data_IF_002079497549
#
_entry.id   IF_002079497549
#
_cell.length_a   1.000
_cell.length_b   1.000
_cell.length_c   1.000
_cell.angle_alpha   90.00
_cell.angle_beta   90.00
_cell.angle_gamma   90.00
#
_symmetry.space_group_name_H-M   'P 1'
#
loop_
_entity.id
_entity.type
_entity.pdbx_description
1 polymer ?
#
# COMPACT_ATOMS: atom_id res chain seq x y z
N UNK A 1 43.69 -49.85 48.57
CA UNK A 1 43.80 -49.95 47.44
C UNK A 1 42.05 -49.73 47.08
N UNK A 2 42.09 -48.47 46.07
CA UNK A 2 41.18 -47.72 45.99
C UNK A 2 40.78 -48.12 44.47
N UNK A 3 40.25 -48.50 43.79
CA UNK A 3 39.70 -48.09 42.22
C UNK A 3 39.31 -46.67 42.15
N UNK A 4 40.00 -46.17 41.19
CA UNK A 4 39.67 -44.92 40.41
C UNK A 4 37.70 -44.71 39.98
N UNK A 5 37.45 -43.73 40.20
CA UNK A 5 36.44 -43.43 39.14
C UNK A 5 36.24 -42.82 37.72
N UNK A 6 36.55 -43.17 36.97
CA UNK A 6 36.06 -42.78 35.27
C UNK A 6 35.10 -42.00 34.82
N UNK A 7 34.83 -40.83 34.65
CA UNK A 7 34.31 -39.79 33.54
C UNK A 7 32.67 -40.36 33.38
N UNK A 8 31.61 -39.76 33.60
CA UNK A 8 30.29 -39.78 33.37
C UNK A 8 30.57 -38.37 32.68
N UNK A 9 30.51 -37.83 31.29
CA UNK A 9 30.17 -36.81 30.85
C UNK A 9 29.98 -36.10 29.26
N UNK A 10 29.82 -37.26 28.35
CA UNK A 10 29.12 -37.10 27.07
C UNK A 10 27.98 -36.05 26.99
N UNK A 11 27.14 -35.87 28.05
CA UNK A 11 25.79 -35.09 27.80
C UNK A 11 25.79 -33.72 27.41
N UNK A 12 26.96 -32.80 28.16
CA UNK A 12 27.11 -31.45 27.92
C UNK A 12 27.90 -30.96 26.87
N UNK A 13 28.71 -31.67 25.83
CA UNK A 13 28.66 -31.51 24.71
C UNK A 13 27.95 -31.30 23.29
N UNK A 14 27.18 -32.01 23.75
CA UNK A 14 25.59 -32.39 23.03
C UNK A 14 25.35 -30.94 22.81
N UNK A 15 24.70 -30.53 24.22
CA UNK A 15 23.71 -29.27 24.04
C UNK A 15 24.05 -27.96 24.11
N UNK A 16 25.70 -28.40 24.08
CA UNK A 16 26.06 -26.70 23.91
C UNK A 16 26.25 -26.72 22.13
N UNK A 17 26.28 -27.79 20.90
CA UNK A 17 26.71 -27.74 19.76
C UNK A 17 25.62 -27.48 18.61
N UNK A 18 24.56 -28.08 19.87
CA UNK A 18 22.67 -27.79 19.39
C UNK A 18 22.32 -26.47 19.69
N UNK A 19 22.94 -25.85 20.82
CA UNK A 19 22.07 -24.77 21.47
C UNK A 19 22.93 -22.94 20.12
N UNK A 20 24.41 -23.64 19.87
CA UNK A 20 25.38 -22.75 18.72
C UNK A 20 24.33 -22.79 17.42
N UNK A 21 23.97 -24.09 17.40
CA UNK A 21 23.37 -24.07 15.56
C UNK A 21 21.85 -23.28 15.42
N UNK A 22 21.01 -23.63 16.19
CA UNK A 22 19.77 -22.94 16.38
C UNK A 22 20.08 -20.71 16.37
N UNK A 23 21.08 -20.59 17.59
CA UNK A 23 21.03 -19.44 17.34
C UNK A 23 22.22 -18.84 15.80
N UNK A 24 23.32 -19.53 15.19
CA UNK A 24 23.27 -19.11 13.98
C UNK A 24 22.34 -19.31 12.89
N UNK A 25 21.66 -20.26 12.96
CA UNK A 25 20.04 -20.73 11.73
C UNK A 25 19.39 -19.33 12.21
N UNK A 26 19.05 -18.75 13.76
CA UNK A 26 18.37 -17.33 13.85
C UNK A 26 18.89 -16.12 13.20
N UNK A 27 20.31 -16.01 13.30
CA UNK A 27 20.89 -14.77 13.04
C UNK A 27 21.08 -14.93 11.39
N UNK A 28 21.25 -15.89 10.88
CA UNK A 28 21.26 -16.05 9.18
C UNK A 28 19.90 -15.80 8.59
N UNK A 29 18.56 -16.41 8.94
CA UNK A 29 16.94 -16.09 8.78
C UNK A 29 16.91 -14.14 9.10
N UNK A 30 17.64 -13.44 10.25
CA UNK A 30 17.77 -12.37 10.84
C UNK A 30 18.28 -11.51 9.97
N UNK A 31 19.59 -11.85 9.55
CA UNK A 31 20.14 -11.06 8.03
C UNK A 31 19.66 -11.29 7.04
N UNK A 32 18.61 -12.16 6.46
CA UNK A 32 18.05 -12.28 5.06
C UNK A 32 17.17 -11.28 5.23
N UNK A 33 16.22 -11.32 6.38
CA UNK A 33 15.40 -10.26 6.59
C UNK A 33 15.39 -8.99 7.12
N UNK A 34 16.86 -8.50 7.04
CA UNK A 34 16.86 -6.67 7.15
C UNK A 34 17.29 -6.35 5.71
N UNK A 35 17.64 -6.78 5.01
CA UNK A 35 18.13 -6.91 3.38
C UNK A 35 16.86 -6.77 2.62
N UNK A 36 15.72 -7.18 2.79
CA UNK A 36 14.60 -7.68 2.19
C UNK A 36 13.56 -6.48 1.94
N UNK A 37 13.96 -5.58 3.42
CA UNK A 37 12.66 -4.79 3.64
C UNK A 37 12.67 -3.45 2.34
N UNK A 38 13.87 -3.22 1.19
CA UNK A 38 13.63 -2.24 0.34
C UNK A 38 13.39 -3.71 -0.54
N UNK A 39 13.14 -4.94 -0.29
CA UNK A 39 12.10 -5.46 -1.99
C UNK A 39 10.57 -5.86 -1.65
N UNK A 40 9.88 -5.25 -0.49
CA UNK A 40 8.19 -5.22 0.01
C UNK A 40 7.89 -4.30 -0.45
N UNK A 41 8.26 -3.49 -1.80
CA UNK A 41 7.98 -2.48 -2.40
C UNK A 41 6.77 -3.00 -3.10
N UNK A 42 5.53 -2.50 -3.24
CA UNK A 42 4.72 -2.88 -4.22
C UNK A 42 3.56 -1.58 -4.38
N UNK A 43 3.14 -1.64 -5.35
CA UNK A 43 2.54 -0.84 -6.65
C UNK A 43 1.03 -1.00 -5.27
N UNK A 44 0.94 0.75 -5.48
CA UNK A 44 -0.38 0.92 -4.07
C UNK A 44 -1.50 1.21 -5.18
N UNK A 45 -2.96 0.78 -4.65
CA UNK A 45 -4.30 0.93 -6.04
C UNK A 45 -3.91 1.72 -7.12
N UNK A 46 -3.58 3.10 -6.28
CA UNK A 46 -3.34 4.20 -8.02
C UNK A 46 -1.72 3.96 -8.51
N UNK A 47 -1.45 2.61 -8.50
CA UNK A 47 -0.54 2.67 -8.85
C UNK A 47 1.28 2.63 -8.52
N UNK A 48 1.21 3.15 -7.54
CA UNK A 48 2.70 4.18 -6.80
C UNK A 48 3.40 2.85 -5.81
N UNK A 49 4.55 3.42 -5.27
CA UNK A 49 5.13 2.82 -4.40
C UNK A 49 4.26 2.73 -3.03
N UNK A 50 3.50 1.79 -2.58
CA UNK A 50 3.25 2.05 -1.28
C UNK A 50 2.61 0.94 -0.71
N UNK A 51 1.77 0.79 0.19
CA UNK A 51 1.04 0.07 0.77
C UNK A 51 -0.38 -0.75 0.19
N UNK A 52 -1.49 -0.52 0.37
CA UNK A 52 -2.65 -1.27 -0.09
C UNK A 52 -2.69 0.02 -1.10
N UNK A 53 -3.26 0.99 -0.24
CA UNK A 53 -3.59 2.01 -0.53
C UNK A 53 -2.86 3.65 -0.35
N UNK A 54 -2.36 3.78 0.03
CA UNK A 54 -1.27 5.02 0.88
C UNK A 54 0.09 4.74 0.07
N UNK A 55 0.53 5.48 -0.27
CA UNK A 55 1.56 5.50 -0.73
C UNK A 55 2.95 5.80 0.49
N UNK A 56 4.37 4.90 -0.12
CA UNK A 56 5.18 5.16 1.03
C UNK A 56 6.53 6.47 0.76
N UNK A 57 7.11 6.83 1.23
CA UNK A 57 8.09 7.98 0.49
C UNK A 57 9.44 6.97 -0.24
N UNK A 58 9.05 5.63 0.01
CA UNK A 58 9.86 4.79 -1.44
C UNK A 58 9.36 5.20 -3.03
N UNK A 59 10.32 5.28 -3.43
CA UNK A 59 10.39 5.02 -5.44
C UNK A 59 10.31 3.96 -5.68
N UNK A 60 10.22 3.28 -7.18
CA UNK A 60 10.23 2.15 -7.99
C UNK A 60 11.19 2.05 -8.26
N UNK A 61 12.22 0.86 -7.66
CA UNK A 61 13.85 0.82 -8.01
C UNK A 61 14.04 1.42 -9.00
N UNK A 62 15.32 2.32 -9.23
CA UNK A 62 16.20 2.18 -10.63
C UNK A 62 17.51 2.71 -10.02
N UNK A 63 18.58 2.67 -10.89
CA UNK A 63 20.07 3.24 -11.22
C UNK A 63 19.97 4.46 -11.14
N UNK A 64 21.08 4.77 -10.39
CA UNK A 64 21.80 6.54 -10.15
C UNK A 64 21.36 7.46 -11.77
N UNK A 65 21.34 6.61 -13.07
CA UNK A 65 21.23 7.30 -14.09
C UNK A 65 20.47 6.47 -14.85
N UNK A 66 19.50 7.15 -15.60
CA UNK A 66 18.57 6.37 -16.55
C UNK A 66 17.31 5.48 -15.26
N UNK A 67 16.85 4.65 -16.26
CA UNK A 67 15.43 4.57 -15.80
C UNK A 67 15.70 2.87 -14.92
N UNK A 68 14.73 3.04 -14.15
CA UNK A 68 14.50 1.14 -13.67
C UNK A 68 13.29 0.45 -14.32
N UNK A 69 13.58 -1.44 -14.59
CA UNK A 69 12.58 -2.14 -15.05
C UNK A 69 11.12 -1.48 -14.69
N UNK A 70 10.37 -1.08 -15.54
CA UNK A 70 8.88 -0.90 -14.74
C UNK A 70 8.32 -2.51 -13.75
N UNK A 71 7.44 -1.53 -13.32
CA UNK A 71 6.48 -2.45 -12.40
C UNK A 71 4.84 -2.44 -12.71
N UNK A 72 4.04 -3.45 -12.91
CA UNK A 72 2.83 -3.54 -13.59
C UNK A 72 2.13 -4.03 -12.33
N UNK A 73 1.10 -3.79 -12.01
CA UNK A 73 0.08 -3.86 -11.06
C UNK A 73 -1.56 -4.23 -11.56
N UNK A 74 -2.40 -5.06 -10.95
CA UNK A 74 -3.56 -5.23 -11.22
C UNK A 74 -4.33 -4.98 -10.05
N UNK A 75 -5.41 -4.22 -9.17
CA UNK A 75 -6.07 -4.51 -8.19
C UNK A 75 -7.60 -4.44 -8.55
N UNK A 76 -8.38 -5.33 -7.23
CA UNK A 76 -9.12 -5.62 -7.51
C UNK A 76 -10.26 -5.08 -6.10
N UNK A 77 -11.13 -4.44 -6.37
CA UNK A 77 -12.17 -4.25 -4.89
C UNK A 77 -13.94 -4.11 -5.06
N UNK A 78 -14.20 -5.33 -4.45
CA UNK A 78 -15.55 -5.08 -4.40
C UNK A 78 -16.29 -4.17 -3.57
N UNK A 79 -17.03 -3.14 -4.36
CA UNK A 79 -17.77 -2.21 -3.86
C UNK A 79 -18.82 -2.72 -3.34
N UNK A 80 -19.31 -3.77 -3.23
CA UNK A 80 -20.29 -4.56 -2.81
C UNK A 80 -21.27 -4.23 -3.61
N UNK A 81 -22.69 -5.00 -3.52
CA UNK A 81 -24.24 -5.05 -4.48
C UNK A 81 -24.49 -4.09 -5.06
N UNK A 82 -24.29 -2.74 -4.03
CA UNK A 82 -25.24 -1.45 -4.65
C UNK A 82 -23.46 -0.68 -5.76
N UNK A 83 -22.51 -0.80 -5.36
CA UNK A 83 -21.28 0.05 -6.12
C UNK A 83 -21.03 -0.63 -7.41
N UNK A 84 -20.82 -2.49 -7.36
CA UNK A 84 -20.49 -3.17 -8.08
C UNK A 84 -18.77 -3.38 -8.10
N UNK A 85 -17.76 -4.25 -9.05
CA UNK A 85 -16.26 -4.06 -8.40
C UNK A 85 -15.51 -3.06 -9.37
N UNK A 86 -14.37 -2.48 -8.47
CA UNK A 86 -13.87 -1.39 -9.28
C UNK A 86 -12.33 -2.42 -9.55
N UNK A 87 -11.66 -2.05 -10.69
CA UNK A 87 -10.35 -2.35 -10.95
C UNK A 87 -9.37 -1.81 -11.66
N UNK A 88 -8.00 -1.62 -11.50
CA UNK A 88 -7.12 -0.57 -11.81
C UNK A 88 -5.80 -1.62 -12.10
N UNK A 89 -5.71 -1.12 -13.45
CA UNK A 89 -3.99 -2.00 -14.31
C UNK A 89 -3.54 -0.57 -14.10
N UNK A 90 -1.80 -0.75 -13.06
CA UNK A 90 -1.09 0.47 -13.31
C UNK A 90 -0.06 -0.33 -13.67
N UNK A 91 0.93 0.42 -14.32
CA UNK A 91 2.04 0.93 -14.85
C UNK A 91 2.91 1.91 -14.40
N UNK A 92 4.33 1.22 -13.60
CA UNK A 92 4.97 2.58 -13.37
C UNK A 92 6.30 2.53 -13.11
N UNK A 93 7.54 3.28 -13.25
CA UNK A 93 9.04 3.05 -13.74
C UNK A 93 9.50 4.39 -12.82
N UNK A 94 10.76 3.72 -11.97
CA UNK A 94 11.67 4.75 -11.38
C UNK A 94 12.59 5.22 -12.04
N UNK A 95 13.02 6.15 -11.69
CA UNK A 95 14.11 6.43 -12.71
C UNK A 95 15.33 7.87 -11.44
N UNK A 96 16.14 7.26 -11.82
CA UNK A 96 17.42 8.45 -11.18
C UNK A 96 17.80 8.10 -9.65
N UNK A 97 16.84 6.92 -8.86
CA UNK A 97 16.75 6.72 -7.54
C UNK A 97 15.99 7.34 -7.06
N UNK A 98 15.90 8.04 -7.28
CA UNK A 98 14.65 8.97 -6.26
C UNK A 98 13.22 9.51 -7.45
N UNK A 99 12.87 9.51 -8.40
CA UNK A 99 12.12 9.81 -9.21
C UNK A 99 10.97 8.86 -9.12
N UNK A 100 10.00 8.84 -9.36
CA UNK A 100 8.93 7.38 -9.52
C UNK A 100 7.44 8.13 -10.91
N UNK A 101 7.39 7.83 -11.95
CA UNK A 101 5.99 7.57 -12.48
C UNK A 101 5.12 6.63 -13.19
N UNK A 102 3.71 7.16 -13.05
CA UNK A 102 3.24 5.67 -13.71
C UNK A 102 1.86 6.49 -13.85
N UNK A 103 1.05 5.52 -14.44
CA UNK A 103 -0.74 5.32 -14.90
C UNK A 103 -1.14 4.21 -14.27
N UNK A 104 -2.64 4.57 -13.83
CA UNK A 104 -2.82 3.74 -14.21
C UNK A 104 -4.85 3.80 -14.70
N UNK A 105 -5.15 2.39 -15.31
CA UNK A 105 -6.37 2.99 -15.83
C UNK A 105 -7.48 2.47 -15.10
N UNK A 106 -8.70 2.85 -14.11
CA UNK A 106 -9.59 2.44 -13.83
C UNK A 106 -10.91 2.10 -14.17
N UNK A 107 -11.43 1.05 -14.32
CA UNK A 107 -12.65 0.73 -14.11
C UNK A 107 -13.72 0.12 -13.34
N UNK A 108 -14.77 0.15 -13.81
CA UNK A 108 -16.06 -0.54 -12.24
C UNK A 108 -16.95 -1.56 -13.46
N UNK A 109 -16.88 -2.56 -13.27
CA UNK A 109 -18.36 -3.23 -13.12
C UNK A 109 -19.45 -2.75 -12.95
N UNK A 110 -20.58 -2.60 -13.06
CA UNK A 110 -22.05 -2.40 -12.84
C UNK A 110 -22.28 -3.37 -11.64
N UNK A 111 -22.97 -2.24 -10.66
CA UNK A 111 -23.66 -2.74 -9.32
C UNK A 111 -25.27 -2.76 -9.51
N UNK A 112 -25.63 -3.33 -8.41
CA UNK A 112 -27.20 -3.64 -8.37
C UNK A 112 -27.73 -2.36 -8.86
N UNK A 113 -27.68 -1.12 -8.43
CA UNK A 113 -28.31 -0.12 -8.69
C UNK A 113 -27.99 0.90 -9.84
N UNK A 114 -28.71 0.84 -11.02
CA UNK A 114 -28.32 1.05 -12.39
C UNK A 114 -28.22 2.71 -12.63
N UNK A 115 -29.29 2.98 -11.40
CA UNK A 115 -28.90 4.79 -11.90
C UNK A 115 -27.09 5.49 -11.24
N UNK A 116 -26.39 4.40 -10.41
CA UNK A 116 -24.90 5.10 -10.59
C UNK A 116 -24.36 4.24 -11.26
N UNK A 117 -24.68 3.58 -12.25
CA UNK A 117 -23.62 3.26 -13.24
C UNK A 117 -23.23 4.51 -14.13
N UNK A 118 -24.28 5.38 -14.40
CA UNK A 118 -23.15 6.32 -15.07
C UNK A 118 -21.99 6.84 -14.62
N UNK A 119 -22.25 6.84 -13.49
CA UNK A 119 -20.95 7.30 -12.10
C UNK A 119 -19.25 6.98 -12.73
N UNK A 120 -19.58 5.78 -13.25
CA UNK A 120 -18.68 4.50 -12.98
C UNK A 120 -18.30 4.00 -14.33
N UNK A 121 -19.48 3.96 -15.54
CA UNK A 121 -18.86 3.22 -16.63
C UNK A 121 -17.94 4.06 -17.46
N UNK A 122 -17.83 4.71 -17.57
CA UNK A 122 -16.27 5.57 -18.68
C UNK A 122 -14.67 4.84 -17.78
N UNK A 123 -15.07 4.69 -16.61
CA UNK A 123 -13.37 4.46 -15.74
C UNK A 123 -13.07 5.73 -15.98
N UNK A 124 -12.05 6.23 -15.08
CA UNK A 124 -10.80 6.72 -15.33
C UNK A 124 -9.19 7.05 -15.21
N UNK A 125 -8.90 8.01 -15.50
CA UNK A 125 -7.44 7.42 -15.48
C UNK A 125 -6.33 8.24 -14.83
N UNK A 126 -5.18 7.64 -14.25
CA UNK A 126 -4.91 8.05 -13.16
C UNK A 126 -3.28 8.58 -13.53
N UNK A 127 -2.87 9.44 -13.43
CA UNK A 127 -1.51 9.83 -13.70
C UNK A 127 -0.67 9.76 -12.48
N UNK A 128 0.72 9.57 -11.95
CA UNK A 128 0.98 9.81 -10.49
C UNK A 128 2.44 10.31 -10.75
N UNK A 129 2.83 11.15 -9.81
CA UNK A 129 4.76 11.07 -10.08
C UNK A 129 5.29 11.41 -8.19
N UNK A 130 6.44 10.75 -7.99
CA UNK A 130 7.07 10.70 -6.89
C UNK A 130 8.64 11.57 -6.92
N UNK A 131 8.74 12.18 -5.93
CA UNK A 131 10.32 12.65 -5.93
C UNK A 131 10.61 12.22 -4.30
N UNK A 132 12.01 11.26 -4.34
CA UNK A 132 11.92 11.08 -2.59
C UNK A 132 12.94 12.66 -2.47
N UNK A 133 12.98 13.06 -1.52
CA UNK A 133 13.87 13.83 -1.12
C UNK A 133 14.88 13.77 0.04
N UNK A 134 14.71 12.73 0.83
CA UNK A 134 15.42 12.40 1.59
C UNK A 134 15.32 11.02 1.73
N UNK A 135 16.46 10.05 1.45
CA UNK A 135 16.42 8.83 1.64
C UNK A 135 16.58 8.31 3.33
N UNK A 136 15.92 6.94 3.66
CA UNK A 136 15.68 6.36 5.22
C UNK A 136 17.24 6.25 5.22
N UNK A 137 17.63 6.38 6.87
CA UNK A 137 19.12 6.43 7.21
C UNK A 137 19.58 7.72 7.06
N UNK A 138 19.57 8.56 6.00
CA UNK A 138 19.96 9.60 5.73
C UNK A 138 21.98 9.69 6.96
N UNK A 139 22.21 9.90 5.90
CA UNK A 139 23.45 10.63 7.26
C UNK A 139 24.39 9.61 8.33
N UNK A 140 23.86 8.31 7.67
CA UNK A 140 23.86 6.94 8.90
C UNK A 140 23.31 7.13 10.38
N UNK A 141 22.35 8.21 9.99
CA UNK A 141 21.68 7.95 11.05
C UNK A 141 20.06 7.19 11.36
N UNK A 142 19.93 6.13 11.85
CA UNK A 142 19.14 5.33 12.12
C UNK A 142 17.45 5.50 12.05
N UNK A 143 17.24 6.83 12.52
CA UNK A 143 16.61 7.52 12.89
C UNK A 143 15.40 8.17 11.64
N UNK A 144 16.28 8.68 10.68
CA UNK A 144 15.89 9.30 9.61
C UNK A 144 14.90 9.05 8.70
N UNK A 145 13.46 8.81 8.82
CA UNK A 145 12.71 8.49 8.11
C UNK A 145 12.98 8.80 6.30
N UNK A 146 12.83 8.40 5.49
CA UNK A 146 12.31 8.47 4.09
C UNK A 146 11.23 9.60 3.98
N UNK A 147 11.86 10.61 3.13
CA UNK A 147 10.52 11.61 2.88
C UNK A 147 10.20 11.36 1.52
N UNK A 148 9.05 11.98 1.08
CA UNK A 148 8.76 12.34 -0.44
C UNK A 148 7.76 12.91 -0.65
N UNK A 149 7.99 14.07 -1.48
CA UNK A 149 6.79 14.74 -1.82
C UNK A 149 6.23 13.96 -3.69
N UNK A 150 4.62 13.99 -3.77
CA UNK A 150 4.31 13.45 -4.96
C UNK A 150 2.89 14.14 -5.71
N UNK A 151 2.82 13.25 -6.46
CA UNK A 151 1.10 14.54 -7.03
C UNK A 151 0.44 13.00 -7.60
N UNK A 152 -1.12 13.08 -7.72
CA UNK A 152 -1.84 12.30 -8.35
C UNK A 152 -2.54 13.09 -9.24
N UNK A 153 -3.03 12.84 -10.08
CA UNK A 153 -4.03 13.45 -11.56
C UNK A 153 -4.73 12.51 -11.88
N UNK A 154 -5.94 12.73 -11.42
CA UNK A 154 -6.93 11.85 -12.23
C UNK A 154 -8.18 12.83 -13.37
N UNK A 155 -8.07 12.19 -14.41
CA UNK A 155 -8.63 12.69 -15.33
C UNK A 155 -10.29 11.91 -15.75
N UNK A 156 -11.16 12.13 -16.53
CA UNK A 156 -11.91 11.65 -17.12
C UNK A 156 -12.91 11.31 -16.03
N UNK A 157 -12.79 11.63 -14.71
CA UNK A 157 -13.49 11.34 -13.33
C UNK A 157 -14.92 11.78 -13.82
N UNK A 158 -15.93 11.23 -13.56
CA UNK A 158 -17.30 11.50 -13.77
C UNK A 158 -17.77 12.55 -12.28
N UNK A 159 -18.39 13.49 -13.09
CA UNK A 159 -18.67 14.47 -12.12
C UNK A 159 -20.45 14.35 -11.69
N UNK A 160 -20.42 13.99 -10.16
CA UNK A 160 -21.68 13.64 -9.60
C UNK A 160 -22.94 14.57 -9.78
N UNK A 161 -22.50 15.60 -9.56
CA UNK A 161 -23.41 16.94 -9.83
C UNK A 161 -23.73 16.93 -11.43
N UNK A 162 -23.04 16.20 -11.92
CA UNK A 162 -22.75 16.40 -13.97
C UNK A 162 -23.67 15.32 -14.32
N UNK A 163 -23.31 14.09 -13.75
CA UNK A 163 -24.15 12.97 -14.27
C UNK A 163 -25.03 12.57 -15.36
N UNK A 164 -26.24 13.65 -15.07
CA UNK A 164 -27.46 13.28 -16.00
C UNK A 164 -26.85 14.68 -17.44
N UNK A 165 -25.50 14.99 -17.34
CA UNK A 165 -25.09 15.91 -18.56
C UNK A 165 -24.32 15.21 -19.16
N UNK A 166 -23.46 13.93 -18.68
CA UNK A 166 -22.74 13.34 -18.98
C UNK A 166 -21.29 14.55 -18.80
N UNK A 167 -21.22 15.07 -17.89
CA UNK A 167 -19.96 15.79 -17.55
C UNK A 167 -18.91 15.37 -16.85
N UNK A 168 -17.23 15.29 -17.09
CA UNK A 168 -16.65 14.63 -17.06
C UNK A 168 -15.73 16.11 -16.45
N UNK A 169 -14.77 15.38 -15.40
CA UNK A 169 -14.18 16.44 -14.17
C UNK A 169 -13.09 15.75 -14.09
N UNK A 170 -11.56 16.40 -13.16
CA UNK A 170 -10.45 15.87 -13.16
C UNK A 170 -10.47 16.52 -11.42
N UNK A 171 -9.58 15.69 -11.01
CA UNK A 171 -9.39 15.57 -9.29
C UNK A 171 -8.20 15.57 -9.62
N UNK A 172 -7.07 16.31 -8.16
CA UNK A 172 -5.74 15.69 -7.83
C UNK A 172 -5.37 15.91 -6.29
N UNK A 173 -4.46 15.13 -6.02
CA UNK A 173 -3.78 14.99 -5.18
C UNK A 173 -2.30 15.51 -4.77
N UNK A 174 -1.79 16.81 -3.78
CA UNK A 174 -0.43 16.78 -3.73
C UNK A 174 0.13 16.16 -2.19
N UNK A 175 0.76 15.73 -2.00
CA UNK A 175 1.34 15.28 -0.69
C UNK A 175 2.89 15.00 -0.21
N UNK A 176 3.11 15.08 1.13
CA UNK A 176 4.34 14.35 1.70
C UNK A 176 3.98 13.67 2.61
N UNK A 177 4.99 12.43 2.56
CA UNK A 177 4.95 11.46 3.22
C UNK A 177 6.14 11.02 3.77
N UNK A 178 6.38 10.28 5.15
CA UNK A 178 7.16 10.20 5.62
C UNK A 178 7.00 8.60 5.73
N UNK A 179 8.15 7.55 5.94
CA UNK A 179 8.25 6.35 6.06
C UNK A 179 9.69 5.99 6.48
N UNK A 180 9.36 5.06 7.29
CA UNK A 180 10.19 4.28 8.45
C UNK A 180 10.48 2.63 8.46
N UNK A 181 11.14 2.12 8.66
CA UNK A 181 11.15 1.08 8.72
C UNK A 181 12.35 0.34 10.29
N UNK A 182 11.42 0.06 11.08
CA UNK A 182 11.49 -0.08 12.60
C UNK A 182 12.01 -1.20 13.18
N UNK A 183 13.22 -1.67 12.71
CA UNK A 183 13.80 -2.99 13.27
C UNK A 183 14.73 -3.19 14.68
N UNK A 184 14.29 -2.42 15.49
CA UNK A 184 14.93 -2.52 16.82
C UNK A 184 14.09 -3.77 17.52
N UNK A 185 12.51 -4.26 17.23
CA UNK A 185 12.19 -5.38 17.40
C UNK A 185 12.78 -6.44 16.50
N UNK A 186 14.01 -7.04 17.33
CA UNK A 186 14.92 -8.10 15.96
C UNK A 186 14.09 -9.05 15.69
N UNK A 187 13.02 -9.46 16.20
CA UNK A 187 11.93 -10.57 15.82
C UNK A 187 11.01 -9.67 14.87
N UNK A 188 10.53 -8.85 14.83
CA UNK A 188 9.86 -8.20 14.09
C UNK A 188 9.62 -6.87 13.26
N UNK A 189 9.84 -6.67 12.40
CA UNK A 189 10.39 -5.36 11.27
C UNK A 189 8.71 -4.81 11.26
N UNK A 190 9.16 -3.85 11.24
CA UNK A 190 7.91 -2.63 11.47
C UNK A 190 7.89 -1.77 10.31
N UNK A 191 7.06 -1.77 9.60
CA UNK A 191 7.20 -0.20 8.28
C UNK A 191 6.17 0.63 8.81
N UNK A 192 6.38 1.83 9.43
CA UNK A 192 5.28 2.55 9.34
C UNK A 192 5.65 3.78 8.19
N UNK A 193 4.49 4.78 7.71
CA UNK A 193 4.41 5.44 7.22
C UNK A 193 3.28 6.87 7.61
N UNK A 194 3.38 7.94 7.42
CA UNK A 194 2.56 9.05 8.10
C UNK A 194 2.78 10.19 6.50
N UNK A 195 1.68 10.59 6.12
CA UNK A 195 1.44 11.52 5.45
C UNK A 195 0.37 12.55 5.67
N UNK A 196 0.59 13.69 4.72
CA UNK A 196 -0.66 14.99 4.35
C UNK A 196 -1.11 14.83 2.82
N UNK A 197 -1.65 15.24 2.60
CA UNK A 197 -2.18 15.23 1.59
C UNK A 197 -3.27 16.83 0.90
N UNK A 198 -3.25 17.50 0.27
CA UNK A 198 -4.26 18.51 -0.08
C UNK A 198 -5.20 17.71 -1.50
N UNK A 199 -5.97 17.65 -1.00
CA UNK A 199 -6.97 16.74 -2.51
C UNK A 199 -8.16 17.59 -2.55
N UNK A 200 -8.75 17.55 -3.71
CA UNK A 200 -10.02 17.60 -4.22
C UNK A 200 -10.85 16.60 -4.52
N UNK A 201 -10.23 15.47 -4.53
CA UNK A 201 -10.43 14.02 -4.91
C UNK A 201 -11.48 13.29 -3.72
N UNK A 202 -12.64 13.17 -4.01
CA UNK A 202 -13.84 11.80 -2.62
C UNK A 202 -13.11 10.54 -3.10
N UNK A 203 -12.78 9.79 -2.12
CA UNK A 203 -12.47 8.53 -2.10
C UNK A 203 -11.85 8.19 -3.51
N UNK A 204 -10.52 8.13 -3.63
CA UNK A 204 -9.54 8.62 -4.45
C UNK A 204 -10.15 8.69 -5.45
N UNK A 205 -10.93 9.62 -6.17
CA UNK A 205 -11.72 9.92 -7.08
C UNK A 205 -12.40 9.18 -7.45
N UNK A 206 -12.73 8.13 -7.21
CA UNK A 206 -13.77 7.31 -7.44
C UNK A 206 -15.38 7.71 -7.14
N UNK A 207 -15.50 8.67 -5.76
CA UNK A 207 -16.60 9.25 -5.81
C UNK A 207 -16.55 10.75 -6.40
N UNK A 208 -15.63 10.66 -7.31
CA UNK A 208 -15.75 12.27 -8.02
C UNK A 208 -15.44 13.09 -7.24
N UNK A 209 -15.84 14.35 -7.12
CA UNK A 209 -14.86 15.81 -6.61
C UNK A 209 -15.16 16.08 -5.48
N UNK A 210 -14.02 16.71 -4.52
CA UNK A 210 -14.59 17.20 -3.30
C UNK A 210 -15.64 18.56 -3.52
N UNK A 211 -16.11 19.24 -2.79
CA UNK A 211 -16.47 20.13 -2.81
C UNK A 211 -15.71 21.36 -2.97
N UNK A 212 -14.61 20.92 -1.94
CA UNK A 212 -13.57 22.17 -1.95
C UNK A 212 -11.91 21.36 -2.06
N UNK A 213 -10.69 21.98 -2.39
CA UNK A 213 -9.59 21.38 -1.77
C UNK A 213 -9.42 21.61 -0.45
N UNK A 214 -9.12 20.20 0.52
CA UNK A 214 -9.30 19.95 1.67
C UNK A 214 -7.66 19.52 1.84
N UNK A 215 -7.02 20.05 3.65
CA UNK A 215 -5.84 19.04 3.87
C UNK A 215 -6.45 18.24 4.86
N UNK A 216 -5.57 16.59 4.39
CA UNK A 216 -6.18 15.02 4.66
C UNK A 216 -4.77 14.30 5.24
N UNK A 217 -4.80 14.03 6.42
CA UNK A 217 -3.71 12.81 6.89
C UNK A 217 -4.05 11.22 6.34
N UNK A 218 -3.35 10.74 6.17
CA UNK A 218 -2.88 9.46 5.82
C UNK A 218 -1.75 8.49 6.43
N UNK A 219 -1.99 7.13 6.49
CA UNK A 219 -0.78 6.21 6.95
C UNK A 219 -0.77 5.04 6.85
N UNK A 220 0.12 4.58 7.21
CA UNK A 220 0.04 3.00 7.13
C UNK A 220 1.19 2.62 8.29
N UNK A 221 0.75 0.90 8.67
CA UNK A 221 2.19 0.76 9.41
C UNK A 221 1.42 -1.29 9.13
N UNK A 222 2.89 -1.69 9.14
CA UNK A 222 2.50 -3.34 8.75
C UNK A 222 4.02 -3.76 9.55
N UNK A 223 3.56 -5.27 9.53
CA UNK A 223 4.84 -6.18 10.16
C UNK A 223 5.22 -6.76 9.30
N UNK A 224 6.57 -7.61 9.22
CA UNK A 224 7.04 -8.42 8.30
C UNK A 224 7.29 -9.55 9.45
N UNK A 225 7.06 -10.75 8.71
CA UNK A 225 6.84 -12.48 9.63
C UNK A 225 7.19 -13.18 8.10
N UNK A 226 8.04 -14.46 8.55
CA UNK A 226 8.38 -15.05 7.69
C UNK A 226 6.68 -16.41 7.20
N UNK A 227 6.53 -16.55 6.16
CA UNK A 227 5.61 -17.39 5.13
C UNK A 227 5.99 -18.48 5.20
N UNK A 228 4.73 -19.35 4.43
CA UNK A 228 5.11 -20.45 4.20
C UNK A 228 6.28 -20.77 3.17
N UNK A 229 6.58 -21.79 3.06
CA UNK A 229 8.11 -21.90 1.67
C UNK A 229 8.99 -20.96 1.20
N UNK A 230 9.55 -20.67 2.78
CA UNK A 230 10.19 -19.71 3.12
C UNK A 230 9.58 -18.07 1.79
N UNK A 231 8.56 -17.66 1.81
CA UNK A 231 8.05 -16.45 1.65
C UNK A 231 7.92 -15.21 2.63
N UNK A 232 7.75 -14.47 2.42
CA UNK A 232 7.54 -13.38 3.33
C UNK A 232 5.91 -12.93 3.38
N UNK A 233 5.43 -12.60 4.63
CA UNK A 233 4.29 -12.22 4.56
C UNK A 233 4.24 -10.84 5.21
N UNK A 234 3.53 -9.87 4.55
CA UNK A 234 3.42 -8.42 5.75
C UNK A 234 1.72 -8.55 6.36
N UNK A 235 1.60 -7.67 7.00
CA UNK A 235 0.29 -7.66 7.78
C UNK A 235 0.62 -6.05 8.32
N UNK A 236 -0.68 -5.82 7.57
CA UNK A 236 -0.69 -4.21 7.97
C UNK A 236 -2.46 -3.54 7.63
N UNK A 237 -2.23 -2.43 8.26
CA UNK A 237 -3.56 -1.44 8.36
C UNK A 237 -3.00 0.13 7.63
N UNK A 238 -3.99 0.33 7.08
CA UNK A 238 -4.08 2.14 6.51
C UNK A 238 -4.66 3.09 6.90
N UNK A 239 -4.96 4.13 7.03
CA UNK A 239 -5.80 5.20 7.06
C UNK A 239 -5.99 6.17 6.12
N UNK A 240 -6.83 6.55 5.53
CA UNK A 240 -7.06 7.45 4.60
C UNK A 240 -8.14 8.36 4.85
N UNK A 241 -8.09 9.46 5.30
CA UNK A 241 -8.79 10.80 5.72
C UNK A 241 -9.59 11.41 4.38
N UNK A 242 -10.91 11.31 4.03
CA UNK A 242 -11.35 11.50 3.41
C UNK A 242 -12.06 12.86 3.33
N UNK A 243 -12.15 13.90 1.98
CA UNK A 243 -12.87 14.70 2.15
C UNK A 243 -14.00 15.31 2.42
N UNK A 244 -14.84 15.67 3.46
CA UNK A 244 -15.98 15.63 3.90
C UNK A 244 -17.47 16.02 3.19
N UNK A 245 -17.31 16.35 2.35
CA UNK A 245 -17.98 16.71 1.32
C UNK A 245 -17.92 16.39 0.04
N UNK A 246 -19.20 15.89 -0.52
CA UNK A 246 -18.77 15.33 -2.23
C UNK A 246 -19.54 16.91 -3.14
N UNK A 247 -19.00 17.18 -4.53
CA UNK A 247 -19.78 17.76 -4.93
C UNK A 247 -20.70 17.46 -5.28
N UNK A 248 -21.91 18.37 -5.51
CA UNK A 248 -23.53 18.08 -5.64
C UNK A 248 -24.25 17.20 -4.99
N UNK A 249 -23.33 16.82 -3.73
CA UNK A 249 -24.05 16.17 -2.89
C UNK A 249 -23.63 16.65 -1.30
N UNK A 250 -24.29 18.12 -1.51
CA UNK A 250 -23.92 18.70 0.17
C UNK A 250 -24.28 18.39 1.61
N UNK A 251 -25.44 17.03 1.52
CA UNK A 251 -25.46 16.50 2.95
C UNK A 251 -25.20 15.27 3.01
N UNK A 252 -24.02 14.66 1.86
CA UNK A 252 -23.20 13.74 2.10
C UNK A 252 -22.00 13.69 2.75
N UNK A 253 -21.33 12.63 3.63
CA UNK A 253 -20.54 13.00 4.48
C UNK A 253 -19.32 11.59 4.91
N UNK A 254 -18.35 11.55 4.06
CA UNK A 254 -17.48 10.43 3.85
C UNK A 254 -16.42 10.09 5.31
N UNK A 255 -16.57 9.19 5.89
CA UNK A 255 -15.64 8.84 6.52
C UNK A 255 -14.12 8.58 6.62
N UNK A 256 -13.41 8.54 7.44
CA UNK A 256 -11.88 7.88 6.98
C UNK A 256 -12.28 6.42 6.46
N UNK A 257 -11.57 6.04 5.27
CA UNK A 257 -11.37 4.90 4.59
C UNK A 257 -10.15 4.16 5.54
N UNK A 258 -10.68 3.03 6.15
CA UNK A 258 -9.50 2.01 7.23
C UNK A 258 -9.55 0.37 5.93
N UNK A 259 -8.43 0.63 5.78
CA UNK A 259 -7.83 -0.73 5.51
C UNK A 259 -7.19 -1.93 5.96
N UNK A 260 -7.31 -3.04 6.16
CA UNK A 260 -6.32 -3.70 6.80
C UNK A 260 -5.84 -5.07 5.75
N UNK A 261 -4.69 -5.37 5.54
CA UNK A 261 -4.23 -5.93 4.55
C UNK A 261 -2.60 -7.32 4.81
N UNK A 262 -3.01 -8.27 4.13
CA UNK A 262 -1.86 -9.16 4.19
C UNK A 262 -1.10 -9.32 2.99
N UNK A 263 -0.07 -9.05 2.49
CA UNK A 263 0.44 -9.48 1.30
C UNK A 263 1.81 -10.63 1.70
N UNK A 264 1.62 -11.19 0.64
CA UNK A 264 2.94 -12.54 0.35
C UNK A 264 3.83 -12.22 -0.72
N UNK A 265 4.89 -12.14 -0.15
CA UNK A 265 5.93 -11.90 -1.06
C UNK A 265 6.66 -13.45 -1.46
N UNK A 266 6.63 -13.92 -2.54
CA UNK A 266 6.57 -15.35 -2.42
C UNK A 266 8.69 -15.39 -2.52
N UNK A 267 8.93 -16.03 -2.52
CA UNK A 267 10.29 -16.80 -2.52
C UNK A 267 11.33 -16.53 -3.63
N UNK A 268 13.05 -16.15 -3.69
CA UNK A 268 13.17 -16.30 -4.83
C UNK A 268 13.33 -14.77 -5.64
N UNK A 269 13.49 -15.04 -7.17
CA UNK A 269 13.21 -14.31 -7.48
C UNK A 269 12.08 -14.07 -8.84
N UNK A 270 11.22 -14.54 -8.07
CA UNK A 270 10.27 -13.85 -8.87
C UNK A 270 9.41 -13.04 -7.99
N UNK A 271 9.64 -11.86 -8.77
CA UNK A 271 9.42 -10.24 -8.57
C UNK A 271 7.72 -10.27 -8.24
N UNK A 272 6.93 -10.80 -8.23
CA UNK A 272 5.79 -11.23 -7.92
C UNK A 272 5.26 -11.03 -6.29
N UNK A 273 4.52 -9.57 -5.83
CA UNK A 273 3.52 -9.39 -4.94
C UNK A 273 1.87 -9.57 -4.81
N UNK A 274 1.12 -10.39 -4.33
CA UNK A 274 0.09 -10.92 -4.08
C UNK A 274 -0.67 -10.35 -2.49
N UNK A 275 -1.44 -9.16 -2.49
CA UNK A 275 -2.15 -8.56 -1.66
C UNK A 275 -3.79 -9.01 -1.58
N UNK A 276 -4.00 -9.54 -0.08
CA UNK A 276 -5.69 -9.24 -0.16
C UNK A 276 -5.78 -8.23 1.37
N UNK A 277 -6.72 -7.85 0.81
CA UNK A 277 -7.13 -6.84 1.87
C UNK A 277 -9.00 -6.71 2.56
N UNK A 278 -9.55 -5.86 3.23
CA UNK A 278 -10.67 -5.69 3.98
C UNK A 278 -10.73 -3.81 4.08
N UNK A 279 -11.11 -3.35 3.11
CA UNK A 279 -11.49 -1.86 2.64
C UNK A 279 -12.81 -1.38 3.42
N UNK A 280 -12.66 -0.64 4.68
CA UNK A 280 -13.64 0.03 5.28
C UNK A 280 -13.93 1.47 4.76
N UNK A 281 -14.83 1.56 3.44
CA UNK A 281 -14.89 2.84 2.91
C UNK A 281 -16.02 3.82 3.30
N UNK A 282 -17.43 3.19 3.48
CA UNK A 282 -18.71 3.94 3.95
C UNK A 282 -19.35 2.93 4.01
N UNK A 283 -20.84 2.93 5.11
CA UNK A 283 -21.75 2.41 5.16
C UNK A 283 -23.10 3.63 4.57
N UNK A 284 -23.15 4.10 5.41
CA UNK A 284 -23.94 5.47 5.06
C UNK A 284 -23.39 6.61 4.86
N UNK A 285 -23.57 7.64 3.73
CA UNK A 285 -23.13 8.75 3.19
C UNK A 285 -23.93 10.17 3.82
N UNK A 286 -25.32 9.76 3.74
CA UNK A 286 -26.40 10.46 3.66
C UNK A 286 -27.52 10.33 4.54
N UNK A 287 -28.46 10.69 5.53
CA UNK A 287 -29.68 10.05 6.12
C UNK A 287 -30.57 9.18 4.85
N UNK A 288 -30.21 7.72 5.33
CA UNK A 288 -31.08 6.84 4.28
C UNK A 288 -30.16 6.58 2.80
N UNK A 289 -29.29 6.82 2.85
CA UNK A 289 -28.35 6.69 1.91
C UNK A 289 -27.19 5.52 2.42
N UNK A 290 -27.48 4.34 2.10
CA UNK A 290 -26.33 3.48 2.50
C UNK A 290 -25.75 2.75 1.41
N UNK A 291 -24.22 3.14 1.28
CA UNK A 291 -24.03 2.06 0.16
C UNK A 291 -23.40 0.41 0.46
N UNK A 292 -23.63 0.39 1.68
CA UNK A 292 -23.10 -1.13 1.93
C UNK A 292 -21.95 -1.59 2.12
N UNK A 293 -20.89 -0.46 2.17
CA UNK A 293 -19.49 -0.52 1.71
C UNK A 293 -18.51 -0.60 2.72
N UNK A 294 -19.19 -1.46 4.05
CA UNK A 294 -18.68 -0.99 5.22
C UNK A 294 -17.19 -2.06 5.44
N UNK A 295 -17.06 -3.26 4.35
CA UNK A 295 -16.07 -4.32 4.64
C UNK A 295 -16.42 -4.68 3.10
N UNK A 296 -15.43 -4.51 2.19
CA UNK A 296 -15.11 -4.57 0.94
C UNK A 296 -13.72 -5.82 1.22
N UNK A 297 -14.08 -6.83 0.43
CA UNK A 297 -12.86 -7.53 0.05
C UNK A 297 -12.00 -7.07 -1.22
N UNK A 298 -11.13 -6.62 -1.43
CA UNK A 298 -9.80 -6.18 -2.29
C UNK A 298 -8.68 -7.45 -2.47
N UNK A 299 -8.00 -7.49 -3.47
CA UNK A 299 -7.12 -8.30 -4.06
C UNK A 299 -6.02 -7.15 -4.81
N UNK A 300 -4.38 -7.50 -4.92
CA UNK A 300 -3.44 -6.73 -5.45
C UNK A 300 -2.17 -7.32 -6.10
N UNK A 301 -2.30 -8.00 -7.23
CA UNK A 301 -1.27 -8.33 -8.29
C UNK A 301 -0.25 -7.11 -8.88
N UNK A 302 1.36 -7.59 -7.97
CA UNK A 302 2.05 -6.82 -8.72
C UNK A 302 3.06 -7.57 -9.23
N UNK A 303 3.63 -7.26 -10.50
CA UNK A 303 5.25 -7.96 -11.06
C UNK A 303 5.78 -6.80 -11.47
N UNK A 304 7.18 -6.91 -11.05
CA UNK A 304 8.34 -6.05 -11.29
C UNK A 304 9.15 -6.63 -12.64
N UNK A 305 9.08 -6.51 -13.66
CA UNK A 305 10.31 -7.01 -14.91
C UNK A 305 11.56 -6.74 -14.46
#
# INVERSE_FOLDING_TARGET
MTPLRMLEHPARLASFVQRTSWSCSLLVVFLITVTAAGHAQNLNWEGQTGAFVTPFAYTSPSPAKGFGLPAVSFHYLDGGSVLGGFYEVSGTVGFLKRFEAGYTRAQNSDGSVSSLSPLFNGGFNIFHGKANLLGENAGKHNYIPAISLGFVARTNVQRVGGVLNNQDTHNEDFYIVATKTISYFRVLPIVASLGFKATNASVLGIAGNAANWQGRLFGAAGFVVPGPAKSKMVFGAEFLQEPRQIEGLPGARLPTTLTYFARVIPRGELPLNIDFGVAQVANEIAPGVKLHARSQFALGVSYRF
#
